data_IF_360116532350
#
_entry.id   IF_360116532350
#
_cell.length_a   1.000
_cell.length_b   1.000
_cell.length_c   1.000
_cell.angle_alpha   90.00
_cell.angle_beta   90.00
_cell.angle_gamma   90.00
#
_symmetry.space_group_name_H-M   'P 1'
#
loop_
_entity.id
_entity.type
_entity.pdbx_description
1 polymer ?
#
# COMPACT_ATOMS: atom_id res chain seq x y z
N UNK A 1 1.54 4.20 -0.66
CA UNK A 1 0.32 3.53 -1.22
C UNK A 1 0.10 3.86 -2.67
N UNK A 2 -0.32 3.15 -3.35
CA UNK A 2 -1.47 3.37 -4.68
C UNK A 2 -2.87 3.83 -4.03
N UNK A 3 -3.31 4.78 -4.97
CA UNK A 3 -4.52 5.22 -4.29
C UNK A 3 -5.51 4.79 -5.10
N UNK A 4 -6.04 3.41 -4.45
CA UNK A 4 -6.59 2.14 -5.49
C UNK A 4 -7.95 1.92 -4.95
N UNK A 5 -9.10 1.20 -5.02
CA UNK A 5 -9.98 0.66 -4.38
C UNK A 5 -9.70 0.57 -3.46
N UNK A 6 -11.26 1.20 -2.44
CA UNK A 6 -11.20 0.66 -0.61
C UNK A 6 -10.12 1.23 -0.36
N UNK A 7 -9.21 2.15 -0.72
CA UNK A 7 -8.02 2.59 0.21
C UNK A 7 -7.49 2.01 0.76
N UNK A 8 -7.07 0.59 0.76
CA UNK A 8 -7.14 -0.54 1.37
C UNK A 8 -4.95 -0.08 1.17
N UNK A 9 -4.87 0.44 0.16
CA UNK A 9 -3.09 1.07 0.42
C UNK A 9 -2.90 1.93 1.33
N UNK A 10 -3.72 3.26 1.42
CA UNK A 10 -3.69 4.38 1.82
C UNK A 10 -3.94 3.98 3.52
N UNK A 11 -4.94 3.33 3.85
CA UNK A 11 -5.21 2.32 4.95
C UNK A 11 -3.98 1.56 6.42
N UNK A 12 -3.05 1.04 5.19
CA UNK A 12 -2.32 0.07 5.30
C UNK A 12 -0.77 0.92 5.93
N UNK A 13 -0.62 1.64 4.97
CA UNK A 13 0.22 2.83 5.05
C UNK A 13 -0.36 3.63 6.84
N UNK A 14 -1.25 3.95 6.77
CA UNK A 14 -1.46 4.72 7.96
C UNK A 14 -1.29 3.44 9.09
N UNK A 15 -1.70 2.29 9.18
CA UNK A 15 -1.27 0.87 10.38
C UNK A 15 0.16 1.61 10.79
N UNK A 16 0.81 1.21 9.63
CA UNK A 16 2.45 1.11 9.46
C UNK A 16 2.98 2.04 10.43
N UNK A 17 2.45 3.68 10.12
CA UNK A 17 2.86 4.67 10.56
C UNK A 17 2.18 4.83 11.73
N UNK A 18 1.31 4.19 12.25
CA UNK A 18 0.62 4.26 13.40
C UNK A 18 1.23 3.56 14.55
N UNK A 19 1.66 2.24 14.48
CA UNK A 19 2.04 0.95 14.64
C UNK A 19 3.63 1.29 15.25
N UNK A 20 4.34 2.13 14.22
CA UNK A 20 5.99 1.97 14.27
C UNK A 20 6.43 3.27 14.81
N UNK A 21 5.16 4.08 15.13
CA UNK A 21 5.15 5.57 15.60
C UNK A 21 6.34 6.37 14.62
N UNK A 22 5.83 6.20 13.54
CA UNK A 22 7.32 6.62 12.67
C UNK A 22 6.83 8.45 12.71
N UNK A 23 7.94 9.05 12.69
CA UNK A 23 8.27 10.55 12.69
C UNK A 23 8.16 10.99 10.92
N UNK A 24 7.02 12.25 11.71
CA UNK A 24 6.68 12.84 9.98
C UNK A 24 8.23 13.94 9.90
N UNK A 25 8.71 13.42 8.68
CA UNK A 25 9.81 14.09 8.21
C UNK A 25 9.47 15.83 7.31
N UNK A 26 8.67 15.48 6.64
CA UNK A 26 8.40 16.35 5.14
C UNK A 26 7.13 16.02 4.41
N UNK A 27 7.32 16.57 3.07
CA UNK A 27 6.43 16.56 2.35
C UNK A 27 6.58 16.00 0.85
N UNK A 28 5.98 15.48 0.21
CA UNK A 28 6.23 14.98 -0.90
C UNK A 28 5.99 16.05 -1.89
N UNK A 29 6.03 17.01 -2.45
CA UNK A 29 5.71 18.34 -3.79
C UNK A 29 5.12 17.65 -4.23
N UNK A 30 4.33 18.04 -4.97
CA UNK A 30 3.47 18.05 -6.21
C UNK A 30 2.25 18.55 -6.38
N UNK A 31 2.06 18.92 -7.61
CA UNK A 31 0.77 19.35 -8.38
C UNK A 31 -0.02 18.49 -9.30
N UNK A 32 0.30 17.02 -8.80
CA UNK A 32 -0.63 16.02 -9.45
C UNK A 32 -2.06 15.60 -8.22
N UNK A 33 -1.69 15.84 -7.38
CA UNK A 33 -2.80 15.25 -6.37
C UNK A 33 -3.83 16.68 -6.30
N UNK A 34 -4.92 15.79 -5.78
CA UNK A 34 -5.87 17.27 -5.56
C UNK A 34 -5.56 18.41 -4.37
N UNK A 35 -5.56 19.05 -3.95
CA UNK A 35 -5.03 19.67 -2.55
C UNK A 35 -6.39 19.26 -1.49
N UNK A 36 -5.67 19.02 -0.60
CA UNK A 36 -6.20 18.35 0.46
C UNK A 36 -5.61 18.81 1.85
N UNK A 37 -6.20 19.52 2.76
CA UNK A 37 -5.85 19.43 4.17
C UNK A 37 -6.99 18.86 5.23
N UNK A 38 -6.26 18.50 6.31
CA UNK A 38 -7.27 17.78 7.32
C UNK A 38 -6.55 18.06 8.80
N UNK A 39 -6.90 17.74 9.80
CA UNK A 39 -6.58 16.90 11.23
C UNK A 39 -5.55 15.97 10.94
N UNK A 40 -4.03 15.77 11.93
CA UNK A 40 -2.97 14.76 12.01
C UNK A 40 -4.19 13.22 12.44
N UNK A 41 -3.87 12.42 11.76
CA UNK A 41 -4.83 11.43 11.51
C UNK A 41 -4.59 10.34 13.30
N UNK A 42 -3.49 10.78 13.30
CA UNK A 42 -2.04 10.05 14.53
C UNK A 42 -1.92 10.77 15.49
N UNK A 43 -2.97 11.72 15.98
CA UNK A 43 -3.05 13.34 16.97
C UNK A 43 -3.60 12.08 17.81
N UNK A 44 -3.19 12.59 19.37
CA UNK A 44 -4.13 12.04 20.81
C UNK A 44 -4.21 13.53 21.17
N UNK A 45 -5.24 12.77 22.18
CA UNK A 45 -5.70 14.49 22.64
C UNK A 45 -4.57 15.19 23.48
N UNK A 46 -3.16 14.62 24.09
CA UNK A 46 -2.38 14.68 24.31
C UNK A 46 -0.94 15.31 23.41
N UNK A 47 -1.13 14.46 22.01
CA UNK A 47 -0.08 15.03 21.61
C UNK A 47 -0.49 15.19 20.00
N UNK A 48 0.29 16.50 19.65
CA UNK A 48 -0.25 16.41 18.13
C UNK A 48 -1.25 16.87 17.74
N UNK A 49 -2.27 17.45 18.51
CA UNK A 49 -3.51 17.86 17.78
C UNK A 49 -3.65 18.59 16.89
N UNK A 50 -2.57 19.93 17.37
CA UNK A 50 -2.80 21.08 16.19
C UNK A 50 -2.07 20.71 14.65
N UNK A 51 -1.32 19.69 14.48
CA UNK A 51 -0.77 19.63 13.72
C UNK A 51 -1.96 19.29 12.20
N UNK A 52 -1.70 19.80 11.05
CA UNK A 52 -2.08 19.90 10.04
C UNK A 52 -1.57 18.37 8.83
N UNK A 53 -2.35 17.46 8.20
CA UNK A 53 -2.27 16.56 7.23
C UNK A 53 -2.26 17.12 6.01
N UNK A 54 -1.80 16.56 5.13
CA UNK A 54 -1.97 17.36 3.94
C UNK A 54 -1.72 16.66 2.57
N UNK A 55 -1.80 16.36 1.38
CA UNK A 55 -2.04 15.09 0.44
C UNK A 55 -1.32 14.36 -0.05
N UNK A 56 0.25 14.71 0.65
CA UNK A 56 1.50 13.74 0.36
C UNK A 56 2.50 14.03 1.64
N UNK A 57 2.21 13.23 2.50
CA UNK A 57 3.62 13.28 3.89
C UNK A 57 4.43 12.03 3.46
N UNK A 58 5.76 12.34 4.26
CA UNK A 58 6.64 11.76 4.25
C UNK A 58 6.87 11.42 5.63
N UNK A 59 7.05 9.93 5.88
CA UNK A 59 7.37 9.60 7.43
C UNK A 59 8.55 8.64 7.19
N UNK A 60 9.24 8.63 8.27
CA UNK A 60 10.59 7.90 8.32
C UNK A 60 10.74 7.25 9.69
N UNK A 61 11.60 5.96 9.78
CA UNK A 61 11.89 5.21 11.05
C UNK A 61 13.54 5.00 10.84
N UNK A 62 14.33 5.62 10.80
CA UNK A 62 15.55 5.66 10.66
C UNK A 62 16.19 4.49 11.49
N UNK A 63 15.92 3.76 12.70
CA UNK A 63 16.45 2.79 13.11
C UNK A 63 16.52 1.33 12.08
N UNK A 64 15.28 1.49 11.33
CA UNK A 64 14.61 0.29 10.02
C UNK A 64 14.96 0.99 8.92
N UNK A 65 15.74 2.00 8.85
CA UNK A 65 16.11 3.05 7.76
C UNK A 65 14.53 2.10 6.73
N UNK A 66 13.35 2.69 7.07
CA UNK A 66 12.04 2.63 6.39
C UNK A 66 11.46 3.91 6.27
N UNK A 67 11.22 4.12 5.35
CA UNK A 67 10.43 5.50 4.88
C UNK A 67 9.09 5.02 4.58
N UNK A 68 7.97 5.68 5.03
CA UNK A 68 6.91 5.30 3.99
C UNK A 68 6.15 7.05 3.07
N UNK A 69 5.31 6.78 2.40
CA UNK A 69 4.74 7.95 1.49
C UNK A 69 3.84 7.41 1.53
N UNK A 70 2.93 8.83 2.12
CA UNK A 70 1.29 8.30 2.65
C UNK A 70 0.87 9.49 1.64
N UNK A 71 -0.22 8.97 0.87
CA UNK A 71 -1.21 9.57 -0.12
C UNK A 71 -2.51 9.87 0.35
N UNK A 72 -2.91 11.01 0.60
CA UNK A 72 -4.65 11.25 0.89
C UNK A 72 -5.36 12.12 0.00
N UNK A 73 -5.45 12.02 -1.06
CA UNK A 73 -6.13 12.36 -2.00
C UNK A 73 -6.10 12.23 -3.38
N UNK A 74 -7.35 12.09 -4.70
CA UNK A 74 -7.08 11.49 -5.63
C UNK A 74 -6.06 12.20 -6.26
N UNK A 75 -5.90 11.74 -7.89
CA UNK A 75 -4.94 12.12 -8.98
C UNK A 75 -5.49 13.15 -9.83
N UNK A 76 -4.96 14.54 -9.87
CA UNK A 76 -5.63 15.43 -11.17
C UNK A 76 -5.87 14.46 -12.38
N UNK A 77 -7.12 14.31 -13.08
CA UNK A 77 -6.56 14.09 -14.21
C UNK A 77 -5.77 14.03 -15.33
N UNK A 78 -5.27 13.12 -15.81
CA UNK A 78 -4.36 13.05 -17.20
C UNK A 78 -2.43 13.39 -16.08
N UNK A 79 -2.77 13.52 -14.74
CA UNK A 79 -1.34 13.90 -14.12
C UNK A 79 -0.76 12.85 -13.39
N UNK A 80 -1.31 11.21 -13.36
CA UNK A 80 -0.79 10.45 -13.05
C UNK A 80 -0.12 9.79 -13.52
N UNK A 81 0.61 9.78 -14.98
CA UNK A 81 2.39 9.69 -15.41
C UNK A 81 3.07 10.71 -14.87
N UNK A 82 2.51 11.82 -14.90
CA UNK A 82 3.86 12.82 -14.55
C UNK A 82 3.97 12.56 -12.79
N UNK A 83 2.84 12.13 -12.13
CA UNK A 83 3.08 12.08 -10.49
C UNK A 83 4.48 10.43 -10.60
N UNK A 84 4.30 9.69 -11.56
CA UNK A 84 5.23 8.32 -11.14
C UNK A 84 6.18 8.98 -11.69
N UNK A 85 6.78 9.32 -12.45
CA UNK A 85 7.88 9.85 -13.12
C UNK A 85 8.62 10.86 -12.24
N UNK A 86 8.33 11.93 -11.07
CA UNK A 86 8.35 12.57 -9.76
C UNK A 86 8.85 11.80 -8.96
N UNK A 87 7.69 10.56 -8.60
CA UNK A 87 8.09 9.36 -7.56
C UNK A 87 9.81 8.68 -7.72
N UNK A 88 9.44 8.08 -9.29
CA UNK A 88 10.42 7.75 -9.48
C UNK A 88 11.90 7.93 -9.19
N UNK A 89 11.91 9.23 -10.38
CA UNK A 89 12.55 9.97 -9.78
C UNK A 89 13.53 10.70 -8.74
N UNK A 90 12.41 10.60 -7.36
CA UNK A 90 12.81 10.93 -6.23
C UNK A 90 13.70 9.49 -5.76
N UNK A 91 12.75 8.63 -5.69
CA UNK A 91 13.29 7.35 -5.56
C UNK A 91 14.92 6.85 -6.19
N UNK A 92 15.48 7.25 -6.70
CA UNK A 92 16.40 7.11 -7.94
C UNK A 92 17.41 8.17 -6.90
N UNK A 93 17.20 9.46 -6.96
CA UNK A 93 17.56 10.49 -6.38
C UNK A 93 17.86 10.12 -4.61
N UNK A 94 17.23 10.01 -4.08
CA UNK A 94 17.14 9.26 -2.62
C UNK A 94 18.32 7.97 -2.10
N UNK A 95 18.70 7.41 -3.08
CA UNK A 95 19.18 6.17 -2.88
C UNK A 95 18.36 5.20 -2.37
N UNK A 96 16.99 5.02 -2.38
CA UNK A 96 16.27 3.61 -1.90
C UNK A 96 16.43 2.67 -2.68
N UNK A 97 17.07 1.53 -1.66
CA UNK A 97 17.38 0.34 -2.20
C UNK A 97 16.24 -0.79 -2.48
N UNK A 98 15.11 -0.22 -1.99
CA UNK A 98 14.00 -1.08 -2.69
C UNK A 98 12.70 -0.01 -2.06
N UNK A 99 11.60 -0.37 -3.30
CA UNK A 99 10.02 0.39 -3.17
C UNK A 99 9.35 -0.66 -2.97
N UNK A 100 8.37 -0.49 -2.21
CA UNK A 100 7.06 -1.76 -1.87
C UNK A 100 5.91 -0.37 -2.32
N UNK A 101 5.15 -1.14 -3.03
CA UNK A 101 3.80 -0.74 -3.13
C UNK A 101 3.13 -1.38 -2.54
N UNK A 102 1.83 -0.66 -1.95
CA UNK A 102 0.43 -1.55 -1.09
C UNK A 102 -0.98 -0.86 -1.97
N UNK A 103 -1.19 -1.76 -2.82
CA UNK A 103 -2.33 -1.41 -3.49
C UNK A 103 -3.71 -2.37 -3.35
N UNK A 104 -4.75 -1.70 -4.11
CA UNK A 104 -5.82 -3.22 -4.30
C UNK A 104 -6.47 -3.39 -5.62
N UNK A 105 -7.12 -3.99 -5.61
CA UNK A 105 -8.20 -4.33 -7.19
C UNK A 105 -8.98 -4.83 -7.08
N UNK A 106 -10.19 -4.74 -7.87
CA UNK A 106 -11.72 -4.65 -7.45
C UNK A 106 -11.92 -6.10 -7.81
N UNK A 107 -12.19 -6.80 -6.75
CA UNK A 107 -12.70 -8.52 -6.63
C UNK A 107 -13.77 -8.84 -7.44
N UNK A 108 -14.54 -8.27 -8.04
CA UNK A 108 -15.73 -8.52 -8.77
C UNK A 108 -14.79 -9.17 -10.26
N UNK A 109 -13.67 -8.45 -10.55
CA UNK A 109 -13.05 -8.80 -11.74
C UNK A 109 -12.08 -9.84 -11.65
N UNK A 110 -11.79 -10.16 -10.66
CA UNK A 110 -11.28 -11.66 -10.94
C UNK A 110 -11.80 -12.96 -12.15
N UNK A 111 -10.76 -13.12 -12.94
CA UNK A 111 -11.24 -14.40 -12.91
C UNK A 111 -11.10 -15.66 -12.40
N UNK A 112 -11.22 -16.78 -12.89
CA UNK A 112 -11.60 -18.53 -12.19
C UNK A 112 -10.51 -18.69 -11.45
N UNK A 113 -9.37 -18.42 -12.04
CA UNK A 113 -8.28 -19.07 -11.19
C UNK A 113 -7.75 -17.91 -9.87
N UNK A 114 -8.17 -16.72 -10.15
CA UNK A 114 -7.85 -15.97 -8.97
C UNK A 114 -9.10 -16.10 -8.37
N UNK A 115 -10.45 -16.69 -8.24
CA UNK A 115 -11.42 -17.03 -7.48
C UNK A 115 -10.90 -18.24 -6.80
N UNK A 116 -10.14 -19.49 -6.74
CA UNK A 116 -9.79 -20.51 -6.48
C UNK A 116 -8.83 -20.70 -5.44
N UNK A 117 -8.08 -19.25 -5.15
CA UNK A 117 -7.20 -18.95 -4.37
C UNK A 117 -7.20 -17.46 -3.54
N UNK A 118 -6.40 -17.51 -2.61
CA UNK A 118 -6.06 -15.75 -1.72
C UNK A 118 -6.46 -14.72 -2.53
N UNK A 119 -7.18 -14.08 -1.63
CA UNK A 119 -7.53 -12.56 -2.33
C UNK A 119 -5.94 -11.84 -2.52
N UNK A 120 -4.77 -11.84 -2.01
CA UNK A 120 -3.78 -11.56 -2.25
C UNK A 120 -3.06 -11.94 -3.22
N UNK A 121 -2.20 -10.84 -4.09
CA UNK A 121 -0.87 -11.12 -5.22
C UNK A 121 -0.10 -10.45 -4.99
N UNK A 122 0.97 -10.49 -5.31
CA UNK A 122 2.74 -10.16 -5.72
C UNK A 122 3.31 -9.48 -6.80
N UNK A 123 3.73 -8.84 -7.50
CA UNK A 123 4.71 -8.12 -8.66
C UNK A 123 5.95 -8.22 -8.09
N UNK A 124 6.56 -8.00 -8.68
CA UNK A 124 8.39 -8.24 -8.77
C UNK A 124 9.10 -7.59 -10.07
N UNK A 125 9.44 -6.20 -9.72
CA UNK A 125 10.57 -5.63 -11.02
C UNK A 125 11.57 -6.76 -11.40
N UNK A 126 12.10 -7.07 -12.42
CA UNK A 126 13.06 -8.15 -13.03
C UNK A 126 14.08 -7.76 -12.18
N UNK A 127 14.25 -6.26 -11.71
CA UNK A 127 15.49 -6.14 -10.54
C UNK A 127 15.19 -6.54 -9.24
N UNK A 128 13.97 -6.50 -8.93
CA UNK A 128 13.68 -6.90 -7.15
C UNK A 128 13.43 -8.00 -7.06
N UNK A 129 13.21 -9.21 -8.36
CA UNK A 129 13.02 -10.28 -8.05
C UNK A 129 14.62 -10.83 -8.22
N UNK A 130 15.56 -10.32 -8.66
CA UNK A 130 16.99 -11.22 -9.13
C UNK A 130 17.58 -11.12 -7.20
N UNK A 131 16.65 -10.02 -6.45
CA UNK A 131 17.29 -9.96 -4.93
C UNK A 131 16.83 -10.21 -3.84
N UNK A 132 15.57 -10.91 -4.16
CA UNK A 132 14.29 -11.38 -3.31
C UNK A 132 13.78 -12.91 -3.18
N UNK A 133 14.09 -13.33 -4.65
CA UNK A 133 13.12 -14.39 -4.99
C UNK A 133 12.98 -15.42 -4.25
N UNK A 134 14.38 -15.88 -2.91
CA UNK A 134 14.33 -16.76 -2.52
C UNK A 134 13.33 -16.68 -1.24
N UNK A 135 13.28 -15.85 -0.41
CA UNK A 135 12.50 -15.30 0.18
C UNK A 135 10.83 -14.70 0.36
N UNK A 136 10.62 -14.84 -0.95
CA UNK A 136 9.34 -14.47 -1.55
C UNK A 136 8.67 -15.94 -2.05
N UNK A 137 9.75 -16.72 -2.53
CA UNK A 137 9.41 -17.97 -2.67
C UNK A 137 9.23 -18.76 -1.37
N UNK A 138 9.65 -18.35 -0.09
CA UNK A 138 9.71 -19.05 1.16
C UNK A 138 8.09 -18.78 1.82
N UNK A 139 7.59 -17.79 1.69
CA UNK A 139 6.59 -17.14 1.64
C UNK A 139 5.05 -17.83 0.97
N UNK A 140 5.20 -18.80 0.10
CA UNK A 140 4.57 -19.34 -0.75
C UNK A 140 3.49 -18.53 -1.35
N UNK A 141 3.64 -17.14 -1.38
CA UNK A 141 2.63 -16.26 -2.03
C UNK A 141 2.51 -16.48 -3.28
N UNK A 142 1.53 -15.89 -4.08
CA UNK A 142 0.52 -16.43 -5.71
C UNK A 142 1.29 -14.93 -6.30
N UNK A 143 2.19 -15.13 -6.93
CA UNK A 143 2.39 -14.06 -8.08
C UNK A 143 1.23 -13.78 -9.04
N UNK A 144 1.11 -12.17 -9.15
CA UNK A 144 -0.56 -11.80 -10.32
C UNK A 144 0.04 -12.42 -11.66
N UNK A 145 -1.25 -12.86 -12.14
CA UNK A 145 -1.52 -13.25 -13.30
C UNK A 145 -0.71 -12.52 -14.29
N UNK A 146 -0.09 -12.49 -15.51
CA UNK A 146 0.19 -12.02 -16.58
C UNK A 146 -0.62 -12.70 -17.76
N UNK A 147 -1.34 -11.50 -18.45
CA UNK A 147 -2.01 -11.89 -19.47
C UNK A 147 -1.36 -11.23 -20.99
N UNK A 148 -1.63 -11.92 -22.10
CA UNK A 148 -1.14 -10.87 -22.94
C UNK A 148 -1.41 -10.36 -23.74
N UNK A 149 -1.01 -9.21 -24.26
CA UNK A 149 -1.38 -8.04 -24.34
C UNK A 149 -2.84 -7.87 -25.35
N UNK A 150 -2.19 -8.49 -26.46
CA UNK A 150 -3.05 -8.38 -27.63
C UNK A 150 -2.70 -10.31 -27.68
N UNK A 151 -4.15 -10.98 -28.44
CA UNK A 151 -4.14 -12.23 -28.88
C UNK A 151 -2.80 -13.03 -30.20
N UNK A 152 -3.13 -12.10 -30.53
CA UNK A 152 -2.04 -12.26 -32.03
C UNK A 152 -0.36 -11.40 -32.21
N UNK A 153 -0.18 -10.98 -30.85
CA UNK A 153 1.03 -10.71 -31.50
C UNK A 153 2.57 -11.49 -30.41
N UNK A 154 3.24 -11.73 -30.41
CA UNK A 154 4.40 -12.17 -30.21
C UNK A 154 4.62 -12.16 -28.18
N UNK A 155 5.32 -13.12 -28.15
CA UNK A 155 5.46 -13.44 -26.48
C UNK A 155 6.36 -12.81 -25.65
N UNK A 156 6.02 -11.52 -26.23
CA UNK A 156 7.34 -10.23 -25.40
C UNK A 156 6.03 -9.28 -24.91
N UNK A 157 4.90 -9.23 -25.14
CA UNK A 157 4.34 -8.27 -24.32
C UNK A 157 3.37 -8.96 -23.48
N UNK A 158 3.25 -9.36 -22.35
CA UNK A 158 2.47 -9.24 -21.27
C UNK A 158 2.16 -8.68 -20.76
N UNK A 159 0.77 -7.85 -20.34
CA UNK A 159 0.31 -7.47 -19.59
C UNK A 159 0.01 -7.96 -18.28
N UNK A 160 0.21 -6.66 -17.05
CA UNK A 160 -0.64 -6.83 -15.87
C UNK A 160 -1.80 -5.94 -16.07
N UNK A 161 -2.88 -7.01 -15.65
CA UNK A 161 -4.11 -6.48 -15.40
C UNK A 161 -4.78 -6.11 -14.02
N UNK A 162 -4.71 -4.61 -13.43
CA UNK A 162 -5.06 -4.55 -12.11
C UNK A 162 -6.25 -3.45 -12.36
N UNK A 163 -7.71 -3.65 -12.27
CA UNK A 163 -8.52 -2.53 -12.47
C UNK A 163 -8.74 -2.25 -11.01
N UNK A 164 -8.67 -0.90 -11.00
CA UNK A 164 -9.27 0.04 -9.70
C UNK A 164 -7.62 0.39 -8.80
N UNK A 165 -6.29 0.17 -9.10
CA UNK A 165 -5.49 -0.29 -9.14
C UNK A 165 -4.85 1.21 -8.94
N UNK A 166 -5.83 2.23 -9.58
CA UNK A 166 -4.93 3.46 -9.59
C UNK A 166 -3.86 3.89 -9.98
N UNK A 167 -2.48 4.17 -9.89
CA UNK A 167 -1.42 4.23 -10.41
C UNK A 167 -0.63 3.02 -10.38
N UNK A 168 -0.75 2.23 -10.40
CA UNK A 168 0.23 0.87 -9.67
C UNK A 168 0.39 0.41 -10.63
N UNK A 169 -0.63 0.04 -11.76
CA UNK A 169 0.23 -0.48 -13.21
C UNK A 169 1.31 0.65 -13.50
N UNK A 170 0.69 1.58 -13.74
CA UNK A 170 1.90 2.47 -14.32
C UNK A 170 3.45 3.06 -13.75
N UNK A 171 3.01 2.71 -12.20
CA UNK A 171 4.60 2.90 -11.24
C UNK A 171 5.36 1.63 -11.29
N UNK A 172 4.28 0.20 -11.86
CA UNK A 172 5.08 -1.49 -12.11
C UNK A 172 5.98 -1.15 -13.17
N UNK A 173 5.39 -0.61 -14.26
CA UNK A 173 5.87 -0.71 -15.86
C UNK A 173 6.98 0.25 -15.77
N UNK A 174 7.36 1.56 -15.50
CA UNK A 174 7.89 2.43 -15.27
C UNK A 174 9.28 1.76 -14.74
N UNK A 175 9.15 1.24 -13.62
CA UNK A 175 9.64 0.76 -12.71
C UNK A 175 10.36 -0.41 -13.27
N UNK A 176 9.95 -1.21 -13.96
CA UNK A 176 10.78 -2.19 -15.12
C UNK A 176 11.63 -1.42 -15.91
N UNK A 177 11.05 -0.39 -16.81
CA UNK A 177 12.21 0.06 -18.04
C UNK A 177 13.34 0.90 -17.00
N UNK A 178 13.29 1.33 -16.00
CA UNK A 178 14.09 2.42 -15.34
C UNK A 178 14.63 1.55 -13.96
N UNK A 179 14.52 0.06 -13.99
CA UNK A 179 15.40 -0.56 -13.32
C UNK A 179 15.64 -0.35 -11.90
N UNK A 180 14.14 -0.23 -11.70
CA UNK A 180 14.16 0.11 -10.07
C UNK A 180 13.79 -1.02 -9.30
N UNK A 181 14.11 -1.20 -8.22
CA UNK A 181 13.96 -2.78 -7.35
C UNK A 181 12.54 -2.44 -6.71
N UNK A 182 11.33 -2.95 -7.22
CA UNK A 182 9.92 -2.79 -6.59
C UNK A 182 9.48 -3.72 -6.30
N UNK A 183 8.52 -3.91 -5.96
CA UNK A 183 7.57 -4.86 -5.37
C UNK A 183 5.81 -4.00 -5.57
N UNK A 184 4.96 -4.89 -5.76
CA UNK A 184 3.68 -4.20 -5.22
C UNK A 184 3.20 -5.68 -4.53
N UNK A 185 2.36 -5.00 -3.52
CA UNK A 185 1.70 -6.44 -2.87
C UNK A 185 0.16 -5.63 -2.99
N UNK A 186 -0.55 -6.50 -3.48
CA UNK A 186 -1.86 -6.13 -3.78
C UNK A 186 -2.99 -6.67 -3.46
N UNK A 187 -4.15 -6.58 -2.58
CA UNK A 187 -5.65 -7.51 -1.98
C UNK A 187 -6.48 -7.39 -3.13
N UNK A 188 -7.06 -7.94 -3.75
CA UNK A 188 -8.51 -8.05 -4.50
C UNK A 188 -9.57 -7.75 -3.16
N UNK A 189 -10.27 -6.43 -3.71
CA UNK A 189 -11.18 -5.82 -2.29
C UNK A 189 -12.30 -5.60 -3.49
N UNK A 190 -13.54 -5.55 -2.23
CA UNK A 190 -14.95 -4.66 -2.44
C UNK A 190 -14.79 -3.57 -2.41
N UNK A 191 -15.67 -2.63 -2.23
CA UNK A 191 -16.01 -1.05 -1.96
C UNK A 191 -16.83 -1.39 -0.58
N UNK A 192 -15.96 -0.86 0.86
CA UNK A 192 -16.93 -0.77 1.89
C UNK A 192 -16.13 -0.66 3.23
N UNK A 193 -16.21 -1.22 3.90
CA UNK A 193 -15.44 -1.09 5.09
C UNK A 193 -14.17 -2.38 4.83
N UNK A 194 -13.45 -1.19 4.53
CA UNK A 194 -11.77 -2.01 4.08
C UNK A 194 -10.95 -1.60 5.39
N UNK A 195 -11.15 -1.61 6.49
CA UNK A 195 -10.39 -1.69 7.42
C UNK A 195 -9.75 -3.51 7.71
N UNK A 196 -10.51 -4.81 7.70
CA UNK A 196 -9.80 -5.98 7.64
C UNK A 196 -9.15 -6.18 6.57
N UNK A 197 -9.54 -5.37 5.31
CA UNK A 197 -8.58 -5.82 4.20
C UNK A 197 -6.85 -5.42 4.11
N UNK A 198 -6.93 -3.81 4.71
CA UNK A 198 -5.89 -3.14 4.93
C UNK A 198 -5.25 -3.78 6.03
N UNK A 199 -5.82 -4.27 7.29
CA UNK A 199 -5.21 -5.31 8.57
C UNK A 199 -4.08 -6.89 7.79
N UNK A 200 -5.31 -7.14 6.86
CA UNK A 200 -4.63 -8.02 5.90
C UNK A 200 -3.13 -8.11 5.19
N UNK A 201 -3.28 -7.14 4.78
CA UNK A 201 -2.31 -6.51 3.82
C UNK A 201 -0.94 -6.14 4.05
N UNK A 202 -0.97 -5.47 5.60
CA UNK A 202 0.16 -5.12 6.49
C UNK A 202 0.84 -6.54 6.73
N UNK A 203 -0.15 -7.77 7.09
CA UNK A 203 -0.17 -8.81 7.93
C UNK A 203 0.91 -9.46 6.59
N UNK A 204 0.83 -9.91 5.55
CA UNK A 204 1.28 -10.07 4.19
C UNK A 204 2.89 -9.32 4.20
N UNK A 205 2.71 -7.81 4.35
CA UNK A 205 4.11 -7.14 4.75
C UNK A 205 4.93 -7.84 5.48
N UNK A 206 4.46 -7.84 7.05
CA UNK A 206 5.06 -8.60 7.83
C UNK A 206 5.99 -9.23 8.24
N UNK A 207 5.15 -10.55 7.29
CA UNK A 207 5.64 -12.01 6.69
C UNK A 207 7.01 -11.66 6.12
N UNK A 208 7.13 -10.80 5.18
CA UNK A 208 7.69 -10.24 4.26
C UNK A 208 9.50 -9.94 5.11
N UNK A 209 8.63 -8.43 6.50
CA UNK A 209 9.66 -7.40 6.44
C UNK A 209 10.21 -7.46 7.87
N UNK A 210 9.36 -8.31 8.86
CA UNK A 210 8.95 -8.79 10.05
C UNK A 210 9.41 -7.58 11.04
N UNK A 211 8.29 -6.74 10.77
CA UNK A 211 8.09 -5.30 11.05
C UNK A 211 8.03 -5.57 12.91
N UNK A 212 7.03 -6.12 12.94
CA UNK A 212 6.52 -6.33 14.27
C UNK A 212 6.59 -7.91 14.30
N UNK A 213 7.21 -8.24 15.58
CA UNK A 213 7.08 -9.75 16.28
C UNK A 213 6.20 -9.58 17.16
N UNK A 214 5.41 -10.96 16.94
CA UNK A 214 4.54 -11.34 17.53
C UNK A 214 4.91 -10.95 18.87
N UNK A 215 4.10 -10.69 19.89
CA UNK A 215 4.21 -10.37 21.60
C UNK A 215 4.24 -11.81 22.20
N UNK A 216 4.97 -12.51 22.35
CA UNK A 216 5.26 -13.70 23.16
C UNK A 216 4.78 -14.52 24.38
N UNK A 217 4.66 -15.81 24.17
CA UNK A 217 4.62 -16.94 25.57
C UNK A 217 3.65 -16.98 25.76
N UNK A 218 2.14 -16.58 24.92
CA UNK A 218 0.92 -17.13 25.33
C UNK A 218 0.52 -18.00 23.78
N UNK A 219 0.21 -19.17 24.13
CA UNK A 219 -0.46 -20.38 23.28
C UNK A 219 -1.73 -20.09 22.22
N UNK A 220 -2.39 -18.85 22.76
CA UNK A 220 -3.55 -18.26 21.60
C UNK A 220 -2.88 -17.60 20.51
N UNK A 221 -3.40 -17.93 19.47
CA UNK A 221 -3.01 -17.29 18.27
C UNK A 221 -2.50 -16.18 18.44
N UNK A 222 -0.77 -15.45 18.54
CA UNK A 222 -0.84 -14.16 18.56
C UNK A 222 -1.44 -12.99 17.07
N UNK A 223 -2.08 -12.51 17.50
CA UNK A 223 -2.89 -11.56 17.11
C UNK A 223 -1.36 -10.36 16.79
N UNK A 224 -1.13 -10.20 15.80
CA UNK A 224 -0.27 -8.71 15.52
C UNK A 224 -0.89 -7.76 15.85
N UNK A 225 -0.59 -7.17 17.06
CA UNK A 225 -0.98 -5.60 17.36
C UNK A 225 -1.06 -4.39 17.01
N UNK A 226 -1.53 -4.66 15.28
CA UNK A 226 -1.73 -3.13 15.29
C UNK A 226 -2.67 -1.84 15.41
N UNK A 227 -1.93 -0.94 15.72
CA UNK A 227 -1.96 0.17 16.40
C UNK A 227 -3.10 0.76 15.24
N UNK A 228 -4.32 0.85 15.10
CA UNK A 228 -5.47 1.95 14.90
C UNK A 228 -5.12 2.95 14.91
N UNK A 229 -4.81 3.71 14.02
CA UNK A 229 -4.75 5.75 14.22
C UNK A 229 -6.40 6.20 14.73
N UNK A 230 -6.31 7.11 15.77
CA UNK A 230 -7.14 7.93 16.41
C UNK A 230 -8.98 7.87 15.64
N UNK A 231 -8.65 8.73 14.27
CA UNK A 231 -9.30 8.99 13.17
C UNK A 231 -9.85 7.80 12.65
N UNK A 232 -9.54 7.06 12.68
CA UNK A 232 -10.79 5.91 12.57
C UNK A 232 -11.76 5.71 13.26
N UNK A 233 -11.62 5.81 14.45
CA UNK A 233 -12.79 5.29 15.85
C UNK A 233 -13.47 6.07 15.12
N UNK A 234 -13.98 6.79 14.38
CA UNK A 234 -15.38 7.74 13.39
C UNK A 234 -15.37 7.31 11.78
N UNK A 235 -14.79 6.34 11.23
CA UNK A 235 -14.82 5.80 10.02
C UNK A 235 -16.02 5.62 9.61
N UNK A 236 -16.56 5.02 10.67
CA UNK A 236 -18.27 4.07 10.38
C UNK A 236 -18.85 4.20 11.34
N UNK A 237 -18.43 5.93 11.55
CA UNK A 237 -19.46 6.21 13.27
C UNK A 237 -19.50 5.18 14.38
N UNK A 238 -20.15 5.98 15.69
CA UNK A 238 -20.13 5.34 16.82
C UNK A 238 -21.39 4.31 17.17
N UNK A 239 -21.59 3.60 15.95
CA UNK A 239 -22.62 2.73 16.11
C UNK A 239 -23.67 3.55 16.20
N UNK A 240 -25.21 2.35 16.37
CA UNK A 240 -26.07 3.14 16.82
C UNK A 240 -26.93 3.51 18.17
N UNK A 241 -26.72 4.49 18.46
CA UNK A 241 -26.92 5.12 19.79
C UNK A 241 -27.89 4.01 20.76
N UNK A 242 -27.31 3.77 21.96
CA UNK A 242 -27.80 2.65 22.93
C UNK A 242 -29.84 2.92 22.94
N UNK A 243 -30.23 4.12 22.56
CA UNK A 243 -31.57 4.92 22.63
C UNK A 243 -32.05 4.86 21.91
N UNK A 244 -31.72 3.29 20.78
CA UNK A 244 -32.72 3.06 19.84
C UNK A 244 -32.63 1.77 19.92
N UNK A 245 -32.61 1.14 21.02
CA UNK A 245 -33.01 -0.42 21.15
C UNK A 245 -33.94 -0.04 22.53
#
# INVERSE_FOLDING_TARGET
PAVSVGNVGQLAIDLIISTLNMSKIGYFYTDCLVPMVGNNPYATAEENSAELSINAEVYSLPSRKLVALQLRSIFIKYKSSSFCEKLLSWVKSSSFAKVIVLSSSHSYQRNDLQLRSTPFRYLLTPCMQKSVRNKIKSLNWQEMEKTPCIPEMSDSDYCVRIPGGGITRALYKESCSKEIQMAVLLKFVSEGDNVPDALGLVEYLNEWLQMIKPQSDDPAPSTLLWKIPSSWKLLFGSGLPPALF
#
